data_IF_853507170501
#
_entry.id   IF_853507170501
#
_cell.length_a   1.000
_cell.length_b   1.000
_cell.length_c   1.000
_cell.angle_alpha   90.00
_cell.angle_beta   90.00
_cell.angle_gamma   90.00
#
_symmetry.space_group_name_H-M   'P 1'
#
loop_
_entity.id
_entity.type
_entity.pdbx_description
1 polymer ?
#
# COMPACT_ATOMS: atom_id res chain seq x y z
N UNK A 1 -1.55 -12.45 -42.35
CA UNK A 1 -1.28 -12.40 -43.77
C UNK A 1 -2.41 -11.87 -44.22
N UNK A 2 -2.53 -10.26 -43.72
CA UNK A 2 -3.68 -8.94 -44.71
C UNK A 2 -3.17 -7.98 -43.74
N UNK A 3 -2.11 -6.82 -44.27
CA UNK A 3 -2.22 -5.62 -44.39
C UNK A 3 -3.03 -4.93 -45.01
N UNK A 4 -3.32 -4.10 -44.46
CA UNK A 4 -3.98 -2.70 -45.04
C UNK A 4 -3.66 -1.96 -43.92
N UNK A 5 -2.62 -0.86 -44.79
CA UNK A 5 -2.05 0.12 -44.26
C UNK A 5 -2.89 1.70 -45.08
N UNK A 6 -3.55 2.43 -45.10
CA UNK A 6 -3.94 3.89 -45.16
C UNK A 6 -4.45 4.60 -44.13
N UNK A 7 -3.10 5.84 -43.70
CA UNK A 7 -3.80 6.97 -43.55
C UNK A 7 -3.80 7.18 -41.98
N UNK A 8 -2.75 7.53 -41.33
CA UNK A 8 -2.89 8.45 -39.60
C UNK A 8 -3.12 7.59 -38.49
N UNK A 9 -2.22 7.46 -37.55
CA UNK A 9 -2.05 6.69 -36.11
C UNK A 9 -2.43 5.28 -36.00
N UNK A 10 -1.31 4.56 -36.60
CA UNK A 10 -1.67 2.89 -35.67
C UNK A 10 -1.35 3.50 -34.12
N UNK A 11 -2.64 3.47 -33.53
CA UNK A 11 -2.96 2.83 -32.19
C UNK A 11 -2.61 1.42 -31.99
N UNK A 12 -1.21 1.00 -30.94
CA UNK A 12 -0.72 0.08 -31.37
C UNK A 12 -2.07 -1.01 -30.16
N UNK A 13 -2.77 -1.46 -31.10
CA UNK A 13 -3.78 -2.23 -30.96
C UNK A 13 -3.26 -3.61 -29.89
N UNK A 14 -3.17 -3.81 -28.82
CA UNK A 14 -2.23 -4.12 -28.32
C UNK A 14 -2.28 -6.44 -28.41
N UNK A 15 -1.49 -6.29 -28.87
CA UNK A 15 -1.23 -8.05 -28.89
C UNK A 15 -0.86 -8.72 -27.55
N UNK A 16 -1.97 -8.90 -26.97
CA UNK A 16 -1.95 -9.68 -26.04
C UNK A 16 -3.28 -10.20 -25.92
N UNK A 17 -3.27 -11.64 -27.30
CA UNK A 17 -4.30 -12.28 -27.02
C UNK A 17 -3.53 -13.82 -26.62
N UNK A 18 -3.18 -14.24 -25.59
CA UNK A 18 -3.73 -15.70 -25.33
C UNK A 18 -2.90 -16.11 -24.09
N UNK A 19 -3.86 -16.27 -22.97
CA UNK A 19 -3.93 -17.40 -21.84
C UNK A 19 -5.44 -17.04 -21.15
N UNK A 20 -6.31 -17.92 -21.40
CA UNK A 20 -7.43 -18.11 -21.43
C UNK A 20 -8.57 -17.41 -20.80
N UNK A 21 -8.88 -15.90 -20.91
CA UNK A 21 -9.37 -14.97 -20.51
C UNK A 21 -10.38 -14.67 -21.54
N UNK A 22 -12.06 -14.94 -20.97
CA UNK A 22 -13.21 -14.67 -21.47
C UNK A 22 -13.45 -13.12 -21.75
N UNK A 23 -13.84 -12.99 -22.83
CA UNK A 23 -13.93 -11.09 -22.77
C UNK A 23 -14.50 -10.53 -21.84
N UNK A 24 -13.43 -9.05 -21.49
CA UNK A 24 -14.03 -8.55 -20.79
C UNK A 24 -15.58 -7.65 -20.90
N UNK A 25 -15.72 -7.80 -19.67
CA UNK A 25 -17.41 -6.80 -19.64
C UNK A 25 -17.46 -5.51 -20.58
N UNK A 26 -18.25 -4.83 -20.42
CA UNK A 26 -18.34 -3.63 -20.72
C UNK A 26 -18.24 -2.39 -19.63
N UNK A 27 -18.58 -2.96 -18.35
CA UNK A 27 -18.26 -2.25 -16.94
C UNK A 27 -16.92 -2.84 -16.17
N UNK A 28 -16.01 -3.65 -16.66
CA UNK A 28 -14.86 -4.01 -16.15
C UNK A 28 -13.91 -2.82 -16.73
N UNK A 29 -13.35 -2.43 -15.19
CA UNK A 29 -12.64 -1.78 -15.27
C UNK A 29 -11.43 -2.16 -14.30
N UNK A 30 -10.08 -1.64 -14.72
CA UNK A 30 -8.84 -1.94 -14.10
C UNK A 30 -8.45 -1.33 -12.72
N UNK A 31 -7.87 -2.24 -11.73
CA UNK A 31 -7.52 -1.69 -10.46
C UNK A 31 -6.89 -0.45 -10.53
N UNK A 32 -7.62 0.70 -9.85
CA UNK A 32 -6.36 1.75 -9.00
C UNK A 32 -6.88 2.43 -8.20
N UNK A 33 -5.57 2.35 -7.44
CA UNK A 33 -5.37 3.09 -5.74
C UNK A 33 -6.20 4.53 -5.59
N UNK A 34 -6.90 4.34 -5.14
CA UNK A 34 -7.73 6.16 -5.00
C UNK A 34 -7.31 6.95 -3.86
N UNK A 35 -6.79 6.15 -2.97
CA UNK A 35 -6.35 6.42 -1.38
C UNK A 35 -5.23 5.81 -1.48
N UNK A 36 -3.84 5.72 -1.42
CA UNK A 36 -2.60 5.39 -0.78
C UNK A 36 -1.92 5.20 0.38
N UNK A 37 -0.73 4.77 0.58
CA UNK A 37 -0.20 4.75 2.27
C UNK A 37 0.52 5.88 2.28
N UNK A 38 1.23 6.24 3.00
CA UNK A 38 1.71 7.60 3.66
C UNK A 38 2.74 7.30 4.89
N UNK A 39 3.99 8.11 4.03
CA UNK A 39 4.57 7.98 5.29
C UNK A 39 4.70 8.15 6.82
N UNK A 40 4.93 6.98 7.62
CA UNK A 40 4.14 7.04 9.12
C UNK A 40 5.27 6.71 10.33
N UNK A 41 5.59 7.38 11.24
CA UNK A 41 6.36 7.55 12.49
C UNK A 41 5.53 6.97 13.91
N UNK A 42 5.94 5.80 14.04
CA UNK A 42 4.41 5.70 14.92
C UNK A 42 5.56 5.08 16.50
N UNK A 43 4.90 4.99 17.53
CA UNK A 43 5.95 4.80 18.93
C UNK A 43 5.70 3.28 19.00
N UNK A 44 6.44 2.64 19.45
CA UNK A 44 6.54 1.07 19.95
C UNK A 44 5.43 0.87 20.69
N UNK A 45 4.72 0.27 20.21
CA UNK A 45 2.98 -0.93 21.07
C UNK A 45 2.15 0.13 20.78
N UNK A 46 1.98 1.26 19.97
CA UNK A 46 0.91 2.05 19.52
C UNK A 46 -0.08 1.08 18.54
N UNK A 47 -0.80 1.43 18.27
CA UNK A 47 -1.46 0.66 16.86
C UNK A 47 -1.25 1.65 15.87
N UNK A 48 -1.39 1.09 14.48
CA UNK A 48 -1.40 1.69 13.47
C UNK A 48 -1.71 1.62 12.40
N UNK A 49 -1.96 2.50 10.90
CA UNK A 49 -2.56 1.98 10.27
C UNK A 49 -1.69 2.59 8.82
N UNK A 50 -1.46 1.70 7.64
CA UNK A 50 -0.81 1.86 6.38
C UNK A 50 -2.01 1.69 5.61
N UNK A 51 -3.07 3.19 4.85
CA UNK A 51 -4.02 2.96 4.28
C UNK A 51 -3.78 2.79 2.74
N UNK A 52 -4.27 1.97 2.27
CA UNK A 52 -4.94 1.26 0.98
C UNK A 52 -6.23 1.63 0.78
N UNK A 53 -6.79 2.14 0.16
CA UNK A 53 -8.33 1.89 -1.00
C UNK A 53 -8.16 1.84 -2.36
N UNK A 54 -8.54 0.44 -3.06
CA UNK A 54 -8.10 0.43 -4.85
C UNK A 54 -9.74 0.51 -5.20
N UNK A 55 -9.81 0.61 -6.38
CA UNK A 55 -11.39 0.74 -6.81
C UNK A 55 -11.12 -0.08 -8.42
N UNK A 56 -12.25 -0.67 -8.58
CA UNK A 56 -11.99 -1.43 -9.88
C UNK A 56 -13.10 -2.60 -10.24
N UNK A 57 -13.43 -2.94 -11.39
CA UNK A 57 -14.61 -4.06 -11.84
C UNK A 57 -13.48 -5.24 -12.49
N UNK A 58 -14.17 -5.92 -11.93
CA UNK A 58 -14.30 -7.00 -10.61
C UNK A 58 -13.87 -5.99 -9.29
N UNK A 59 -14.20 -5.92 -7.95
CA UNK A 59 -13.39 -5.62 -6.84
C UNK A 59 -11.96 -6.35 -6.99
N UNK A 60 -11.25 -5.20 -6.97
CA UNK A 60 -9.34 -5.78 -6.36
C UNK A 60 -9.41 -6.26 -5.40
N UNK A 61 -8.59 -7.23 -5.51
CA UNK A 61 -7.73 -8.29 -4.09
C UNK A 61 -6.85 -7.04 -3.69
N UNK A 62 -6.76 -6.69 -2.44
CA UNK A 62 -5.32 -5.98 -2.36
C UNK A 62 -4.05 -6.81 -1.35
N UNK A 63 -3.51 -6.88 -1.60
CA UNK A 63 -1.40 -7.25 -0.95
C UNK A 63 -0.92 -6.04 0.02
N UNK A 64 0.01 -6.97 0.92
CA UNK A 64 1.35 -5.47 0.89
C UNK A 64 2.40 -6.43 0.73
N UNK A 65 3.21 -5.53 0.54
CA UNK A 65 5.06 -5.81 0.88
C UNK A 65 5.03 -5.26 1.15
N UNK A 66 6.38 -5.52 2.31
CA UNK A 66 7.61 -4.82 3.25
C UNK A 66 8.79 -5.06 2.21
N UNK A 67 8.99 -4.55 2.13
CA UNK A 67 10.92 -4.45 1.32
C UNK A 67 11.04 -5.39 0.21
N UNK A 68 9.62 -5.43 -0.26
CA UNK A 68 9.75 -6.56 -1.33
C UNK A 68 9.17 -7.93 -0.76
N UNK A 69 9.11 -7.91 0.00
CA UNK A 69 8.61 -9.81 0.73
C UNK A 69 7.21 -9.08 1.20
N UNK A 70 6.34 -10.80 0.68
CA UNK A 70 5.07 -10.60 0.69
C UNK A 70 4.59 -10.18 2.32
N UNK A 71 3.45 -9.62 2.92
CA UNK A 71 2.74 -9.40 4.21
C UNK A 71 1.98 -10.41 4.81
N UNK A 72 2.17 -11.28 5.79
CA UNK A 72 1.07 -12.33 6.35
C UNK A 72 0.10 -11.52 7.05
N UNK A 73 -1.09 -11.44 6.70
CA UNK A 73 -2.17 -10.87 7.26
C UNK A 73 -3.25 -12.27 7.59
N UNK A 74 -2.83 -13.49 7.92
CA UNK A 74 -4.05 -14.37 7.99
C UNK A 74 -4.61 -13.70 9.26
N UNK A 75 -6.10 -13.78 8.85
CA UNK A 75 -7.23 -13.51 9.70
C UNK A 75 -7.28 -14.52 10.86
N UNK A 76 -7.65 -15.81 10.61
CA UNK A 76 -7.39 -16.78 11.33
C UNK A 76 -6.10 -17.14 12.36
N UNK A 77 -4.85 -16.44 12.18
CA UNK A 77 -3.89 -16.60 13.20
C UNK A 77 -4.16 -15.48 14.67
N UNK A 78 -4.25 -16.22 15.61
CA UNK A 78 -4.43 -15.13 16.72
C UNK A 78 -2.84 -14.47 17.25
N UNK A 79 -2.19 -15.02 16.42
CA UNK A 79 -0.61 -14.51 17.16
C UNK A 79 -0.34 -13.40 16.03
N UNK A 80 -0.76 -12.99 14.78
CA UNK A 80 -0.89 -12.31 14.23
C UNK A 80 -1.14 -10.65 14.57
N UNK A 81 -0.48 -9.79 15.18
CA UNK A 81 -0.29 -8.34 15.34
C UNK A 81 -0.85 -7.35 14.01
N UNK A 82 -0.78 -7.90 12.91
CA UNK A 82 -1.37 -7.48 11.53
C UNK A 82 -2.64 -8.34 10.76
N UNK A 83 -3.47 -7.00 10.47
CA UNK A 83 -4.58 -7.65 9.77
C UNK A 83 -4.14 -6.99 8.46
N UNK A 84 -5.61 -7.23 7.27
CA UNK A 84 -5.93 -6.80 6.08
C UNK A 84 -7.09 -6.45 6.92
N UNK A 85 -7.52 -4.68 6.84
CA UNK A 85 -8.93 -4.50 6.65
C UNK A 85 -9.75 -4.71 5.13
N UNK A 86 -11.04 -4.59 5.36
CA UNK A 86 -11.78 -4.68 4.53
C UNK A 86 -11.98 -3.38 3.13
N UNK A 87 -11.13 -2.15 3.61
CA UNK A 87 -10.79 -0.89 2.62
C UNK A 87 -9.52 -1.74 1.81
N UNK A 88 -8.72 -2.31 2.11
CA UNK A 88 -7.05 -3.03 1.61
C UNK A 88 -5.89 -2.18 2.44
N UNK A 89 -6.39 -1.59 3.26
CA UNK A 89 -5.69 -0.89 4.47
C UNK A 89 -5.14 -1.84 5.44
N UNK A 90 -3.62 -2.06 5.93
CA UNK A 90 -3.01 -3.01 6.22
C UNK A 90 -2.91 -2.22 8.14
N UNK A 91 -3.71 -2.83 9.05
CA UNK A 91 -3.53 -2.05 10.06
C UNK A 91 -3.01 -3.41 11.15
N UNK A 92 -1.86 -2.44 12.37
CA UNK A 92 -1.36 -2.94 13.32
C UNK A 92 -1.78 -2.93 14.69
N UNK A 93 -2.30 -4.20 15.35
CA UNK A 93 -2.67 -4.00 16.81
C UNK A 93 -1.72 -3.05 17.49
N UNK A 94 -0.54 -3.24 17.45
CA UNK A 94 0.92 -2.78 18.13
C UNK A 94 1.85 -3.09 17.07
N UNK A 95 2.82 -1.45 17.07
CA UNK A 95 3.60 -1.73 16.20
C UNK A 95 5.36 -2.55 17.48
N UNK A 96 5.90 -3.88 16.32
CA UNK A 96 7.03 -4.59 16.98
C UNK A 96 8.04 -3.86 16.90
N UNK A 97 8.80 -3.54 18.22
CA UNK A 97 10.36 -3.02 18.01
C UNK A 97 11.09 -3.65 18.90
N UNK A 98 12.14 -4.45 18.25
CA UNK A 98 13.14 -5.58 19.16
C UNK A 98 14.53 -4.46 19.25
N UNK A 99 15.64 -4.78 20.03
CA UNK A 99 16.92 -4.19 20.14
C UNK A 99 17.52 -4.94 18.67
N UNK A 100 17.12 -6.40 17.97
CA UNK A 100 18.23 -7.04 17.60
C UNK A 100 16.90 -7.24 16.34
N UNK A 101 15.52 -7.06 16.21
CA UNK A 101 14.60 -7.37 15.09
C UNK A 101 13.68 -6.43 15.11
N UNK A 102 13.31 -5.31 13.65
CA UNK A 102 12.76 -4.70 13.57
C UNK A 102 11.21 -5.57 12.24
N UNK A 103 10.60 -5.85 13.19
CA UNK A 103 9.73 -6.44 12.31
C UNK A 103 8.70 -5.86 11.44
N UNK A 104 8.13 -4.73 12.27
CA UNK A 104 7.19 -4.23 11.36
C UNK A 104 8.34 -2.58 10.44
N UNK A 105 9.44 -2.22 11.14
CA UNK A 105 10.14 -1.22 10.48
C UNK A 105 10.44 -2.18 8.60
N UNK A 106 10.05 -1.00 7.81
CA UNK A 106 10.67 -1.09 6.22
C UNK A 106 9.91 0.00 5.50
N UNK A 107 9.97 -0.14 4.19
CA UNK A 107 9.56 0.30 3.14
C UNK A 107 8.29 -0.70 2.55
N UNK A 108 6.73 -0.02 2.98
CA UNK A 108 5.96 -0.93 2.12
C UNK A 108 5.46 -0.22 1.21
N UNK A 109 4.57 -1.19 0.52
CA UNK A 109 3.77 -1.09 -0.93
C UNK A 109 2.29 -1.80 -0.77
N UNK A 110 1.52 -1.27 -1.10
CA UNK A 110 0.47 -1.66 -1.15
C UNK A 110 -0.10 -2.14 -3.00
N UNK A 111 -0.39 -3.66 -3.19
CA UNK A 111 -0.55 -3.80 -4.26
C UNK A 111 -2.29 -4.17 -4.80
N UNK A 112 -2.85 -3.90 -5.56
CA UNK A 112 -4.43 -4.32 -6.25
C UNK A 112 -4.59 -4.81 -7.26
N UNK A 113 -4.92 -6.12 -7.10
CA UNK A 113 -4.87 -6.59 -8.77
C UNK A 113 -6.84 -7.49 -9.30
N UNK A 114 -6.61 -7.30 -10.37
CA UNK A 114 -7.83 -7.90 -10.84
C UNK A 114 -7.81 -8.44 -12.07
N UNK A 115 -8.53 -9.59 -12.95
CA UNK A 115 -8.21 -9.72 -13.69
C UNK A 115 -7.70 -9.13 -14.98
N UNK A 116 -8.33 -7.71 -15.04
CA UNK A 116 -7.34 -6.67 -16.10
C UNK A 116 -6.35 -6.01 -15.60
N UNK A 117 -5.69 -6.52 -14.41
CA UNK A 117 -4.25 -5.85 -14.10
C UNK A 117 -4.26 -5.97 -12.91
N UNK A 118 -2.97 -4.65 -12.68
CA UNK A 118 -2.44 -4.34 -11.46
C UNK A 118 -2.27 -3.02 -11.07
N UNK A 119 -2.33 -2.54 -10.04
CA UNK A 119 -1.98 -0.95 -9.06
C UNK A 119 -1.55 -1.13 -8.18
N UNK A 120 0.08 -0.43 -8.49
CA UNK A 120 0.87 -0.36 -7.50
C UNK A 120 0.98 0.93 -6.94
N UNK A 121 1.15 0.70 -5.06
CA UNK A 121 1.11 2.32 -4.64
C UNK A 121 2.49 3.08 -4.71
N UNK A 122 2.88 4.02 -4.23
CA UNK A 122 3.74 4.70 -4.04
C UNK A 122 4.52 3.96 -2.35
N UNK A 123 6.04 3.63 -2.89
CA UNK A 123 6.39 3.55 -1.56
C UNK A 123 6.57 3.97 -0.61
N UNK A 124 6.42 3.88 0.73
CA UNK A 124 6.02 4.33 1.71
C UNK A 124 6.66 3.35 2.76
N UNK A 125 7.49 4.58 4.03
CA UNK A 125 8.12 4.23 4.97
C UNK A 125 7.53 4.02 5.96
N UNK A 126 7.50 3.00 6.90
CA UNK A 126 6.81 2.82 8.28
C UNK A 126 8.72 2.72 9.41
N UNK A 127 8.70 4.21 10.23
CA UNK A 127 9.38 3.96 10.99
C UNK A 127 8.70 4.04 12.61
N UNK A 128 9.71 3.67 13.11
CA UNK A 128 9.45 3.74 14.72
C UNK A 128 10.21 4.63 15.55
N UNK A 129 9.23 5.48 16.21
CA UNK A 129 9.47 6.42 16.69
C UNK A 129 10.94 6.67 17.99
N UNK A 130 11.81 7.13 17.40
CA UNK A 130 12.90 6.82 18.66
C UNK A 130 12.66 7.76 20.31
N UNK A 131 12.79 7.21 21.36
CA UNK A 131 12.61 7.75 22.48
C UNK A 131 13.09 9.36 22.88
N UNK A 132 14.12 9.83 22.00
CA UNK A 132 14.66 10.92 21.56
C UNK A 132 13.22 11.99 20.73
N UNK A 133 12.92 11.89 19.92
CA UNK A 133 11.62 11.78 19.33
C UNK A 133 10.61 12.59 20.01
N UNK A 134 10.28 11.56 20.77
CA UNK A 134 9.14 11.59 21.79
C UNK A 134 9.57 12.51 22.44
N UNK A 135 10.40 12.79 22.86
CA UNK A 135 11.09 13.33 24.42
C UNK A 135 11.09 14.94 23.91
N UNK A 136 11.32 15.11 22.51
CA UNK A 136 11.98 16.38 21.64
C UNK A 136 9.91 16.97 21.63
N UNK A 137 9.20 16.35 21.19
CA UNK A 137 7.80 16.58 21.13
C UNK A 137 6.76 16.94 22.47
N UNK A 138 7.21 16.05 23.12
CA UNK A 138 6.69 16.54 24.53
C UNK A 138 7.28 17.40 25.13
N UNK A 139 8.05 18.17 25.24
CA UNK A 139 8.69 19.41 25.15
C UNK A 139 8.44 20.40 24.14
N UNK A 140 8.54 20.31 23.21
CA UNK A 140 7.52 21.19 22.73
C UNK A 140 6.10 21.17 22.99
N UNK A 141 5.43 19.90 23.15
CA UNK A 141 4.23 20.23 23.41
C UNK A 141 3.92 21.26 25.01
N UNK A 142 4.73 21.07 26.02
CA UNK A 142 4.86 21.61 27.22
C UNK A 142 5.23 22.97 27.26
N UNK A 143 5.96 23.31 26.59
CA UNK A 143 6.53 24.46 26.07
C UNK A 143 5.54 25.51 25.40
N UNK A 144 4.33 25.24 24.93
CA UNK A 144 3.86 26.17 24.45
C UNK A 144 4.12 27.12 23.02
N UNK A 145 5.07 26.11 22.59
CA UNK A 145 6.15 27.42 21.41
C UNK A 145 5.62 26.75 20.42
N UNK A 146 4.40 27.42 19.66
CA UNK A 146 4.21 27.14 17.95
C UNK A 146 5.44 27.20 16.97
N UNK A 147 5.42 26.32 16.26
CA UNK A 147 6.62 25.65 15.21
C UNK A 147 6.47 27.02 14.09
N UNK A 148 7.29 28.15 13.64
CA UNK A 148 7.37 28.14 12.51
C UNK A 148 8.69 27.54 12.00
N UNK A 149 8.73 26.72 10.89
CA UNK A 149 9.20 26.02 10.05
C UNK A 149 10.80 25.88 10.34
N UNK A 150 11.06 24.59 10.34
CA UNK A 150 12.03 24.85 8.91
C UNK A 150 12.00 23.68 7.94
N UNK A 151 12.23 24.36 6.61
CA UNK A 151 12.38 24.26 5.74
C UNK A 151 13.36 22.92 5.19
#
# INVERSE_FOLDING_TARGET
MAFVVIGTLLLMLSNVYSASGSRPRLDDVPPRIVEGPSDLIVSKGEPATLNCKAEGQPTPTVEWYKDGEHVETDKDDPRSHRMLLPSGSLFFLRIVHGRRSKPDEGVYTCVARNYLGEAVSRNTSLEVASKYFLMNSTLFSDSGLSVAMLK
#
